data_IF_264506471062
#
_entry.id   IF_264506471062
#
_cell.length_a   1.000
_cell.length_b   1.000
_cell.length_c   1.000
_cell.angle_alpha   90.00
_cell.angle_beta   90.00
_cell.angle_gamma   90.00
#
_symmetry.space_group_name_H-M   'P 1'
#
loop_
_entity.id
_entity.type
_entity.pdbx_description
1 polymer ?
#
# COMPACT_ATOMS: atom_id res chain seq x y z
N UNK A 1 -56.11 -23.33 -50.30
CA UNK A 1 -55.21 -23.50 -48.81
C UNK A 1 -55.80 -22.91 -47.22
N UNK A 2 -56.41 -24.63 -46.52
CA UNK A 2 -56.67 -24.10 -45.17
C UNK A 2 -56.10 -24.68 -44.73
N UNK A 3 -55.27 -24.01 -43.84
CA UNK A 3 -54.79 -24.42 -42.35
C UNK A 3 -54.99 -24.81 -41.29
N UNK A 4 -54.38 -26.13 -41.44
CA UNK A 4 -54.66 -26.59 -39.81
C UNK A 4 -54.38 -26.32 -38.39
N UNK A 5 -54.82 -26.02 -37.40
CA UNK A 5 -54.34 -25.40 -36.41
C UNK A 5 -54.56 -26.82 -35.60
N UNK A 6 -52.85 -27.03 -35.80
CA UNK A 6 -52.23 -28.91 -35.01
C UNK A 6 -51.87 -27.39 -33.64
N UNK A 7 -53.25 -28.35 -32.58
CA UNK A 7 -52.95 -27.68 -30.75
C UNK A 7 -51.66 -28.16 -30.51
N UNK A 8 -50.92 -28.03 -30.33
CA UNK A 8 -49.69 -28.24 -29.35
C UNK A 8 -50.02 -28.96 -28.10
N UNK A 9 -49.53 -30.41 -27.46
CA UNK A 9 -49.70 -30.99 -26.64
C UNK A 9 -49.75 -30.21 -25.59
N UNK A 10 -50.68 -30.27 -23.95
CA UNK A 10 -50.24 -29.64 -22.63
C UNK A 10 -48.93 -29.87 -22.59
N UNK A 11 -48.34 -31.27 -22.37
CA UNK A 11 -47.56 -31.36 -22.14
C UNK A 11 -45.91 -31.00 -22.85
N UNK A 12 -45.86 -30.53 -24.22
CA UNK A 12 -45.36 -29.91 -24.76
C UNK A 12 -44.81 -28.44 -24.52
N UNK A 13 -46.28 -28.24 -23.77
CA UNK A 13 -46.28 -26.37 -23.17
C UNK A 13 -45.16 -26.49 -21.58
N UNK A 14 -45.58 -27.43 -21.05
CA UNK A 14 -45.19 -27.60 -19.69
C UNK A 14 -43.45 -27.85 -19.97
N UNK A 15 -43.35 -29.09 -20.68
CA UNK A 15 -41.90 -29.08 -21.25
C UNK A 15 -41.04 -27.69 -22.24
N UNK A 16 -41.90 -27.00 -22.95
CA UNK A 16 -41.29 -25.32 -23.43
C UNK A 16 -41.10 -24.74 -21.96
N UNK A 17 -41.94 -24.75 -21.04
CA UNK A 17 -41.79 -23.34 -19.60
C UNK A 17 -41.11 -24.08 -18.92
N UNK A 18 -40.88 -25.06 -18.88
CA UNK A 18 -39.88 -25.97 -17.85
C UNK A 18 -38.61 -25.50 -18.13
N UNK A 19 -38.34 -25.35 -19.49
CA UNK A 19 -36.94 -24.99 -20.42
C UNK A 19 -36.77 -23.75 -20.54
N UNK A 20 -37.54 -23.04 -20.79
CA UNK A 20 -37.26 -21.40 -20.37
C UNK A 20 -37.28 -21.31 -18.75
N UNK A 21 -37.43 -21.78 -17.94
CA UNK A 21 -37.12 -21.31 -16.57
C UNK A 21 -35.64 -22.04 -16.27
N UNK A 22 -35.17 -23.18 -16.86
CA UNK A 22 -33.68 -23.43 -16.76
C UNK A 22 -32.86 -22.12 -17.67
N UNK A 23 -33.28 -21.50 -18.68
CA UNK A 23 -32.55 -20.73 -19.18
C UNK A 23 -32.19 -19.21 -18.41
N UNK A 24 -33.19 -18.50 -17.41
CA UNK A 24 -32.34 -17.50 -16.60
C UNK A 24 -31.56 -17.76 -15.77
N UNK A 25 -30.57 -18.56 -16.09
CA UNK A 25 -29.12 -18.39 -14.87
C UNK A 25 -28.63 -16.53 -15.18
N UNK A 26 -29.31 -15.95 -14.69
CA UNK A 26 -28.79 -14.66 -14.76
C UNK A 26 -27.30 -14.71 -13.83
N UNK A 27 -26.06 -14.63 -14.60
CA UNK A 27 -24.92 -14.13 -14.33
C UNK A 27 -25.07 -12.89 -13.20
N UNK A 28 -24.93 -13.25 -12.06
CA UNK A 28 -24.75 -12.01 -11.38
C UNK A 28 -23.62 -11.69 -11.87
N UNK A 29 -22.79 -10.86 -12.53
CA UNK A 29 -21.35 -9.96 -12.06
C UNK A 29 -21.63 -9.88 -10.66
N UNK A 30 -20.92 -10.69 -9.93
CA UNK A 30 -20.37 -10.12 -8.37
C UNK A 30 -19.04 -8.93 -8.52
N UNK A 31 -19.41 -7.61 -8.69
CA UNK A 31 -18.15 -7.18 -8.52
C UNK A 31 -17.49 -7.06 -7.57
N UNK A 32 -16.49 -7.53 -7.70
CA UNK A 32 -15.57 -7.68 -6.82
C UNK A 32 -14.30 -6.81 -6.08
N UNK A 33 -14.49 -6.56 -5.11
CA UNK A 33 -14.01 -5.68 -4.64
C UNK A 33 -12.24 -5.32 -4.76
N UNK A 34 -11.69 -4.74 -5.50
CA UNK A 34 -10.17 -4.51 -5.69
C UNK A 34 -9.54 -3.31 -5.18
N UNK A 35 -9.15 -3.45 -4.48
CA UNK A 35 -7.90 -2.19 -3.63
C UNK A 35 -6.57 -2.29 -4.57
N UNK A 36 -6.09 -1.28 -5.62
CA UNK A 36 -4.65 -1.45 -6.31
C UNK A 36 -3.78 -0.34 -6.09
N UNK A 37 -3.06 -0.34 -5.69
CA UNK A 37 -1.55 0.48 -5.78
C UNK A 37 -1.12 0.95 -6.99
N UNK A 38 -1.50 2.23 -7.24
CA UNK A 38 -1.36 2.60 -8.72
C UNK A 38 0.37 2.92 -8.98
N UNK A 39 0.81 3.45 -7.59
CA UNK A 39 1.98 3.80 -7.25
C UNK A 39 1.96 4.28 -6.02
N UNK A 40 3.62 4.01 -5.51
CA UNK A 40 3.97 4.59 -3.96
C UNK A 40 5.66 5.06 -4.05
N UNK A 41 5.43 6.09 -3.45
CA UNK A 41 6.41 6.74 -3.39
C UNK A 41 6.66 7.02 -1.93
N UNK A 42 8.21 6.84 -1.69
CA UNK A 42 8.55 7.59 -0.27
C UNK A 42 9.65 8.15 -0.01
N UNK A 43 10.38 9.55 0.60
CA UNK A 43 11.38 9.99 0.55
C UNK A 43 11.40 10.02 2.47
N UNK A 44 12.58 9.99 2.46
CA UNK A 44 13.73 9.32 3.75
C UNK A 44 14.81 10.62 3.44
N UNK A 45 14.57 11.50 5.06
CA UNK A 45 15.60 12.06 5.53
C UNK A 45 16.47 11.85 6.74
N UNK A 46 17.18 11.13 6.99
CA UNK A 46 17.72 11.55 8.31
C UNK A 46 18.66 12.27 8.87
N UNK A 47 17.65 12.76 9.97
CA UNK A 47 18.60 13.91 10.43
C UNK A 47 19.55 13.28 11.18
N UNK A 48 20.51 14.34 11.78
CA UNK A 48 21.88 13.97 12.23
C UNK A 48 21.74 13.35 13.55
N UNK A 49 21.31 13.56 14.78
CA UNK A 49 20.34 12.80 15.43
C UNK A 49 20.26 11.55 15.66
N UNK A 50 20.12 10.78 14.19
CA UNK A 50 19.60 9.65 14.13
C UNK A 50 18.38 9.41 14.03
N UNK A 51 17.34 9.96 14.13
CA UNK A 51 16.13 10.64 13.83
C UNK A 51 15.61 10.51 12.62
N UNK A 52 14.89 9.32 12.02
CA UNK A 52 14.38 9.33 10.62
C UNK A 52 13.06 10.09 10.17
N UNK A 53 12.84 11.41 9.20
CA UNK A 53 11.37 11.36 8.79
C UNK A 53 11.36 11.04 7.66
N UNK A 54 9.71 10.25 7.29
CA UNK A 54 9.51 9.61 6.03
C UNK A 54 8.20 10.16 5.87
N UNK A 55 7.97 10.49 4.13
CA UNK A 55 7.01 10.83 3.75
C UNK A 55 6.75 9.74 2.71
N UNK A 56 5.21 9.48 3.08
CA UNK A 56 4.98 7.90 1.86
C UNK A 56 3.61 8.87 1.32
N UNK A 57 3.72 8.88 -0.04
CA UNK A 57 2.78 9.08 -1.08
C UNK A 57 2.40 7.83 -1.53
N UNK A 58 1.08 7.47 -1.20
CA UNK A 58 0.39 6.07 -1.59
C UNK A 58 -0.49 6.78 -2.52
N UNK A 59 -1.12 6.30 -4.21
CA UNK A 59 -2.00 6.60 -5.21
C UNK A 59 -2.41 4.94 -5.37
N UNK A 60 -3.90 4.81 -4.66
CA UNK A 60 -4.52 4.06 -4.75
C UNK A 60 -5.94 3.94 -5.66
N UNK A 61 -5.86 3.16 -6.36
CA UNK A 61 -7.80 2.61 -7.08
C UNK A 61 -8.35 1.74 -5.98
N UNK A 62 -9.48 2.72 -5.67
CA UNK A 62 -10.56 1.49 -5.06
C UNK A 62 -11.58 0.95 -6.10
N UNK A 63 -11.93 -0.09 -6.41
CA UNK A 63 -13.19 -0.41 -7.37
C UNK A 63 -14.26 -1.53 -6.58
N UNK A 64 -14.82 -1.59 -6.99
CA UNK A 64 -16.55 -1.89 -6.29
C UNK A 64 -16.38 -1.28 -4.61
N UNK A 65 -17.41 -1.56 -3.99
CA UNK A 65 -17.78 -1.09 -2.52
C UNK A 65 -18.69 -1.70 -2.21
N UNK A 66 -19.12 -1.04 -0.75
CA UNK A 66 -18.57 -0.11 -0.31
C UNK A 66 -17.48 0.21 0.36
N UNK A 67 -16.39 0.72 0.48
CA UNK A 67 -14.88 1.46 0.97
C UNK A 67 -15.45 2.22 2.29
N UNK A 68 -14.16 1.88 3.28
CA UNK A 68 -14.18 2.96 4.15
C UNK A 68 -12.89 3.62 4.26
N UNK A 69 -12.21 3.69 3.37
CA UNK A 69 -10.36 3.61 3.29
C UNK A 69 -9.31 2.31 3.41
N UNK A 70 -8.26 2.53 3.90
CA UNK A 70 -7.30 1.75 3.69
C UNK A 70 -6.56 1.35 5.00
N UNK A 71 -5.67 -0.05 4.87
CA UNK A 71 -5.23 -0.35 6.11
C UNK A 71 -3.40 -0.06 5.28
N UNK A 72 -2.79 0.31 6.13
CA UNK A 72 -1.16 0.87 6.11
C UNK A 72 -0.38 -0.46 7.24
N UNK A 73 0.39 -0.87 7.34
CA UNK A 73 1.35 -1.82 8.19
C UNK A 73 2.50 -1.52 7.85
N UNK A 74 3.33 -0.98 8.55
CA UNK A 74 4.81 -0.55 8.90
C UNK A 74 5.54 -1.59 9.78
N UNK A 75 6.30 -2.05 9.29
CA UNK A 75 7.60 -3.27 10.74
C UNK A 75 7.93 -2.35 11.55
N UNK A 76 7.60 -2.61 12.50
CA UNK A 76 8.40 -1.96 13.62
C UNK A 76 9.57 -2.74 14.58
N UNK A 77 9.11 -4.02 13.89
CA UNK A 77 10.37 -5.01 15.10
C UNK A 77 10.44 -6.08 14.21
N UNK A 78 11.83 -6.17 14.08
CA UNK A 78 12.37 -6.91 12.65
C UNK A 78 13.18 -8.22 14.28
N UNK A 79 13.10 -9.11 13.85
CA UNK A 79 13.39 -10.99 14.47
C UNK A 79 13.96 -11.45 13.74
N UNK A 80 15.50 -11.73 14.11
CA UNK A 80 16.40 -12.64 12.97
C UNK A 80 16.18 -13.90 13.98
N UNK A 81 17.17 -14.82 13.13
CA UNK A 81 16.95 -16.27 13.95
C UNK A 81 17.62 -16.76 14.98
N UNK A 82 17.85 -15.56 15.71
CA UNK A 82 18.69 -15.52 16.77
C UNK A 82 17.79 -14.57 18.27
N UNK A 83 16.40 -14.28 17.79
CA UNK A 83 15.51 -13.50 18.65
C UNK A 83 15.20 -12.39 18.08
N UNK A 84 14.20 -11.23 18.41
CA UNK A 84 14.08 -10.01 18.48
C UNK A 84 15.34 -9.16 18.17
N UNK A 85 15.48 -8.65 17.19
CA UNK A 85 17.19 -8.12 17.48
C UNK A 85 16.95 -6.76 17.24
N UNK A 86 15.76 -6.37 17.25
CA UNK A 86 15.41 -4.79 16.85
C UNK A 86 13.98 -3.75 17.39
N UNK A 87 13.62 -3.31 17.36
CA UNK A 87 12.35 -2.44 17.62
C UNK A 87 12.55 -0.77 17.10
N UNK A 88 11.89 -0.48 16.44
CA UNK A 88 11.97 1.35 15.91
C UNK A 88 10.46 1.88 16.32
N UNK A 89 10.92 2.86 16.96
CA UNK A 89 9.72 3.82 17.41
C UNK A 89 8.96 4.77 16.26
N UNK A 90 7.93 4.19 15.95
CA UNK A 90 7.17 4.84 15.05
C UNK A 90 6.31 6.09 15.42
N UNK A 91 6.31 7.24 15.12
CA UNK A 91 4.84 8.19 15.48
C UNK A 91 4.56 9.04 14.21
N UNK A 92 3.31 9.05 13.89
CA UNK A 92 2.69 9.23 12.95
C UNK A 92 2.12 11.07 13.45
N UNK A 93 3.26 11.76 12.38
CA UNK A 93 2.90 13.02 12.09
C UNK A 93 1.94 13.84 11.66
N UNK A 94 0.96 13.35 10.34
CA UNK A 94 -0.29 13.68 9.59
C UNK A 94 -0.33 12.70 8.54
N UNK A 95 -1.66 12.53 8.54
CA UNK A 95 -2.25 11.71 7.28
C UNK A 95 -3.04 12.36 6.40
N UNK A 96 -3.00 13.39 5.26
CA UNK A 96 -3.69 13.95 4.00
C UNK A 96 -4.07 13.36 3.02
N UNK A 97 -4.93 14.00 2.14
CA UNK A 97 -4.89 13.62 0.91
C UNK A 97 -4.55 14.31 -0.08
N UNK A 98 -4.85 14.40 -1.48
CA UNK A 98 -4.17 15.14 -2.65
C UNK A 98 -3.92 16.25 -2.38
N UNK A 99 -5.21 16.92 -1.53
CA UNK A 99 -5.33 18.62 -1.47
C UNK A 99 -4.63 19.22 0.41
N UNK A 100 -4.15 17.97 0.69
CA UNK A 100 -3.64 18.49 2.06
C UNK A 100 -4.57 18.63 3.03
N UNK A 101 -5.90 17.74 3.21
CA UNK A 101 -6.97 18.07 3.78
C UNK A 101 -6.79 16.76 4.97
N UNK A 102 -6.69 17.03 5.92
CA UNK A 102 -6.28 15.46 7.26
C UNK A 102 -7.29 14.96 7.22
N UNK A 103 -6.81 13.59 6.82
CA UNK A 103 -7.21 12.56 6.98
C UNK A 103 -7.74 11.37 8.87
N UNK A 104 -9.09 11.31 8.76
CA UNK A 104 -9.19 10.38 10.06
C UNK A 104 -8.24 8.89 10.06
N UNK A 105 -7.93 8.98 11.17
CA UNK A 105 -6.81 7.56 11.41
C UNK A 105 -6.66 6.78 12.55
N UNK A 106 -6.61 5.36 12.57
CA UNK A 106 -6.64 4.59 13.64
C UNK A 106 -4.87 4.26 13.68
N UNK A 107 -4.36 3.91 14.83
CA UNK A 107 -3.01 3.32 14.78
C UNK A 107 -3.21 2.72 16.18
N UNK A 108 -2.50 1.29 15.65
CA UNK A 108 -2.62 0.07 16.45
C UNK A 108 -1.13 -0.32 16.44
N UNK A 109 -0.99 -1.26 17.81
CA UNK A 109 0.39 -2.48 17.32
C UNK A 109 -0.06 -4.05 16.76
N UNK A 110 0.51 -4.54 15.82
CA UNK A 110 -0.26 -5.94 15.97
C UNK A 110 1.24 -6.59 15.32
N UNK A 111 1.41 -7.37 16.14
CA UNK A 111 2.49 -8.23 16.10
C UNK A 111 4.04 -7.24 15.66
N UNK A 112 4.76 -7.49 15.19
CA UNK A 112 5.82 -6.74 14.53
C UNK A 112 4.97 -5.46 13.82
N UNK A 113 4.39 -5.35 13.53
CA UNK A 113 3.86 -4.09 12.47
C UNK A 113 3.30 -3.25 13.76
N UNK A 114 3.27 -1.50 12.84
CA UNK A 114 2.66 -0.58 13.47
C UNK A 114 1.16 -0.51 12.43
N UNK A 115 0.16 -0.49 12.80
CA UNK A 115 -1.37 -0.64 12.00
C UNK A 115 -1.83 0.33 11.97
N UNK A 116 -1.95 1.24 11.12
CA UNK A 116 -2.60 2.38 10.57
C UNK A 116 -4.06 2.22 9.97
N UNK A 117 -4.97 2.38 10.60
CA UNK A 117 -6.76 2.39 9.71
C UNK A 117 -6.70 3.36 9.13
N UNK A 118 -6.93 4.20 7.95
CA UNK A 118 -7.03 5.36 7.72
C UNK A 118 -8.21 5.55 7.01
N UNK A 119 -9.00 6.17 6.90
CA UNK A 119 -10.70 6.84 6.63
C UNK A 119 -10.70 7.35 5.49
N UNK A 120 -11.03 6.78 4.43
CA UNK A 120 -10.96 7.97 2.82
C UNK A 120 -12.38 8.07 3.22
N UNK A 121 -12.93 9.60 2.71
CA UNK A 121 -14.34 9.86 2.32
C UNK A 121 -14.30 9.47 0.81
N UNK A 122 -15.72 9.27 0.24
CA UNK A 122 -15.84 8.78 -1.31
C UNK A 122 -15.16 7.92 -1.84
N UNK A 123 -14.68 6.80 -1.00
CA UNK A 123 -13.36 5.66 -1.57
C UNK A 123 -13.98 5.06 -2.69
N UNK A 124 -15.94 4.74 -2.94
CA UNK A 124 -16.32 4.09 -4.08
C UNK A 124 -15.53 4.08 -5.27
N UNK A 125 -15.45 3.66 -6.06
CA UNK A 125 -14.66 3.37 -7.54
C UNK A 125 -14.06 5.01 -8.03
N UNK A 126 -12.99 4.92 -7.05
CA UNK A 126 -12.02 6.36 -7.03
C UNK A 126 -10.86 5.94 -6.64
N UNK A 127 -10.01 7.26 -7.90
CA UNK A 127 -8.46 7.19 -7.47
C UNK A 127 -8.10 8.19 -6.54
N UNK A 128 -7.67 7.49 -5.00
CA UNK A 128 -7.23 8.98 -3.99
C UNK A 128 -5.77 8.63 -3.73
N UNK A 129 -5.04 9.85 -3.61
CA UNK A 129 -3.59 9.74 -3.13
C UNK A 129 -3.82 10.11 -1.53
N UNK A 130 -2.96 9.57 -0.04
CA UNK A 130 -2.97 9.47 0.76
C UNK A 130 -1.18 9.92 0.75
N UNK A 131 -1.40 10.81 1.48
CA UNK A 131 -0.06 10.97 2.00
C UNK A 131 0.28 10.91 3.40
N UNK A 132 1.21 10.31 4.20
CA UNK A 132 1.83 9.31 5.53
C UNK A 132 2.87 10.34 6.10
N UNK A 133 3.13 11.36 6.89
CA UNK A 133 4.30 11.62 7.81
C UNK A 133 4.63 11.23 8.87
N UNK A 134 5.35 10.37 8.98
CA UNK A 134 6.12 10.07 10.43
C UNK A 134 7.68 10.02 10.66
N UNK A 135 7.79 9.96 12.15
CA UNK A 135 9.26 9.59 12.17
C UNK A 135 9.72 8.72 12.66
N UNK A 136 10.67 8.02 12.66
CA UNK A 136 10.87 6.88 13.58
C UNK A 136 12.34 7.02 13.94
N UNK A 137 12.07 7.03 15.31
CA UNK A 137 13.63 6.86 16.42
C UNK A 137 14.19 5.63 16.13
N UNK A 138 14.86 5.55 16.70
CA UNK A 138 16.31 4.30 16.58
C UNK A 138 16.32 3.45 14.97
N UNK A 139 16.36 4.23 14.17
CA UNK A 139 16.02 3.19 13.16
C UNK A 139 17.96 3.54 12.04
N UNK A 140 19.01 4.34 12.92
CA UNK A 140 20.02 4.14 12.40
C UNK A 140 20.88 3.30 13.29
N UNK A 141 21.71 2.31 12.90
CA UNK A 141 22.55 1.52 13.88
C UNK A 141 24.07 2.15 13.20
N UNK A 142 25.04 2.35 14.32
CA UNK A 142 26.55 2.91 14.22
C UNK A 142 27.19 1.79 15.06
N UNK A 143 27.98 1.36 13.39
CA UNK A 143 28.87 0.34 13.41
C UNK A 143 30.74 1.52 13.96
N UNK A 144 31.44 0.91 13.79
CA UNK A 144 33.16 1.56 13.84
C UNK A 144 33.24 1.38 12.69
N UNK A 145 32.81 1.57 11.18
CA UNK A 145 33.76 1.73 10.08
C UNK A 145 32.22 2.36 9.16
N UNK A 146 30.89 2.05 9.68
CA UNK A 146 29.74 2.86 8.79
C UNK A 146 28.71 3.25 9.51
N UNK A 147 27.67 3.84 8.96
CA UNK A 147 26.13 3.63 9.76
C UNK A 147 25.47 2.97 8.73
N UNK A 148 24.70 2.06 9.50
CA UNK A 148 23.17 1.17 8.44
C UNK A 148 22.07 1.77 9.08
N UNK A 149 21.18 2.47 7.92
CA UNK A 149 19.79 2.84 8.24
C UNK A 149 18.97 1.12 7.92
N UNK A 150 17.93 0.79 8.91
CA UNK A 150 17.23 0.06 8.63
C UNK A 150 15.92 0.29 8.44
N UNK A 151 15.23 0.21 7.19
CA UNK A 151 13.97 0.59 6.65
C UNK A 151 13.87 -0.25 5.78
N UNK A 152 12.40 -0.88 5.65
CA UNK A 152 11.47 -1.10 4.83
C UNK A 152 10.22 -0.69 4.40
N UNK A 153 10.42 0.19 3.48
CA UNK A 153 9.93 1.58 3.48
C UNK A 153 8.98 0.69 2.76
N UNK A 154 8.60 -0.07 1.69
CA UNK A 154 7.68 -0.93 1.05
C UNK A 154 6.49 -1.27 1.74
N UNK A 155 6.59 -2.05 2.32
CA UNK A 155 6.38 -3.17 3.45
C UNK A 155 6.20 -4.49 2.54
N UNK A 156 6.09 -5.71 2.46
CA UNK A 156 5.68 -6.44 1.72
C UNK A 156 4.25 -7.07 2.01
N UNK A 157 3.61 -6.42 3.40
CA UNK A 157 2.06 -7.08 3.71
C UNK A 157 1.24 -5.97 4.41
N UNK A 158 1.02 -5.02 3.22
CA UNK A 158 -0.26 -4.44 2.81
C UNK A 158 -1.46 -5.45 2.85
N UNK A 159 -1.94 -5.36 4.01
CA UNK A 159 -2.81 -6.12 4.64
C UNK A 159 -4.60 -5.83 3.75
N UNK A 160 -5.45 -7.15 3.93
CA UNK A 160 -6.41 -7.12 2.79
C UNK A 160 -7.87 -6.85 3.39
N UNK A 161 -8.90 -6.63 3.73
CA UNK A 161 -9.22 -6.91 4.57
C UNK A 161 -10.51 -7.92 4.11
N UNK A 162 -10.45 -9.27 4.16
CA UNK A 162 -11.68 -10.38 3.92
C UNK A 162 -11.98 -10.63 2.66
N UNK A 163 -12.33 -12.45 2.46
CA UNK A 163 -12.40 -13.17 1.38
C UNK A 163 -12.47 -12.36 -0.23
N UNK A 164 -13.38 -11.44 -0.14
CA UNK A 164 -14.15 -11.44 -1.11
C UNK A 164 -13.46 -9.72 -2.09
N UNK A 165 -12.27 -9.31 -1.31
CA UNK A 165 -11.25 -8.41 -1.91
C UNK A 165 -9.94 -8.85 -2.52
N UNK A 166 -9.76 -8.37 -3.50
CA UNK A 166 -8.17 -9.08 -4.32
C UNK A 166 -7.24 -7.64 -4.23
N UNK A 167 -6.14 -8.32 -4.09
CA UNK A 167 -5.50 -6.77 -3.92
C UNK A 167 -4.18 -6.99 -4.68
N UNK A 168 -3.76 -6.14 -5.57
CA UNK A 168 -2.88 -6.04 -6.92
C UNK A 168 -2.21 -5.04 -6.42
N UNK A 169 -0.54 -5.38 -6.57
CA UNK A 169 0.53 -4.65 -6.54
C UNK A 169 1.23 -4.95 -8.13
N UNK A 170 0.56 -3.47 -8.55
CA UNK A 170 1.32 -3.27 -9.75
C UNK A 170 1.84 -1.72 -9.95
N UNK A 171 2.40 -1.39 -8.88
CA UNK A 171 3.19 0.03 -8.48
C UNK A 171 4.49 0.31 -9.21
N UNK A 172 4.29 1.71 -10.12
CA UNK A 172 6.09 2.29 -9.58
C UNK A 172 6.44 2.11 -8.43
N UNK A 173 7.32 1.65 -8.13
CA UNK A 173 7.88 2.24 -6.70
C UNK A 173 9.21 2.98 -6.74
N UNK A 174 9.05 3.87 -6.08
CA UNK A 174 10.10 5.16 -5.78
C UNK A 174 10.25 5.02 -4.56
N UNK A 175 11.73 4.99 -4.15
CA UNK A 175 12.35 5.50 -2.54
C UNK A 175 13.28 6.21 -2.80
N UNK A 176 13.53 7.50 -2.46
CA UNK A 176 14.36 8.57 -2.53
C UNK A 176 14.73 8.96 -1.03
N UNK A 177 16.07 8.62 -0.44
CA UNK A 177 16.91 8.54 0.56
C UNK A 177 17.77 10.10 0.41
N UNK A 178 17.17 10.91 1.15
CA UNK A 178 18.33 12.09 1.49
C UNK A 178 19.01 12.19 2.72
N UNK A 179 20.20 12.66 2.85
CA UNK A 179 21.10 12.94 4.25
C UNK A 179 21.18 14.17 4.33
N UNK A 180 21.03 15.09 4.70
CA UNK A 180 20.81 16.56 5.56
C UNK A 180 22.56 16.89 5.55
N UNK A 181 23.51 15.86 5.50
CA UNK A 181 25.15 16.23 5.77
C UNK A 181 26.06 14.98 4.72
N UNK A 182 26.56 16.06 4.23
CA UNK A 182 27.90 14.65 3.82
C UNK A 182 28.37 14.09 5.11
N UNK A 183 27.90 12.96 5.41
CA UNK A 183 28.62 11.85 6.60
C UNK A 183 30.21 11.60 6.18
N UNK A 184 30.76 12.20 6.60
CA UNK A 184 32.52 11.67 7.22
C UNK A 184 32.74 9.97 6.74
N UNK A 185 31.71 9.20 7.29
CA UNK A 185 31.98 7.82 6.65
C UNK A 185 30.47 7.25 5.75
N UNK A 186 30.84 6.47 5.29
CA UNK A 186 29.71 6.10 4.49
C UNK A 186 28.35 5.25 5.01
N UNK A 187 27.32 5.50 4.36
CA UNK A 187 26.13 4.94 4.85
C UNK A 187 25.78 3.85 4.31
N UNK A 188 25.76 2.81 4.41
CA UNK A 188 25.22 1.53 4.11
C UNK A 188 23.78 1.30 4.44
N UNK A 189 22.75 0.45 3.10
CA UNK A 189 21.69 0.18 3.39
C UNK A 189 21.57 -1.24 2.63
N UNK A 190 20.84 -2.13 3.60
CA UNK A 190 20.61 -3.61 3.54
C UNK A 190 18.94 -3.48 3.45
N UNK A 191 18.78 -3.94 2.41
CA UNK A 191 17.18 -4.21 2.09
C UNK A 191 17.03 -5.75 2.21
N UNK A 192 16.43 -6.31 3.15
CA UNK A 192 16.37 -7.86 3.03
C UNK A 192 14.67 -8.28 2.83
N UNK A 193 14.91 -9.15 1.75
CA UNK A 193 13.66 -9.80 1.16
C UNK A 193 12.85 -8.77 0.66
N UNK A 194 13.12 -8.44 -0.69
CA UNK A 194 12.01 -8.61 -2.01
C UNK A 194 12.64 -8.17 -3.42
N UNK A 195 12.59 -8.27 -4.44
CA UNK A 195 13.38 -8.88 -5.60
C UNK A 195 14.09 -7.53 -5.72
N UNK A 196 14.86 -7.53 -6.62
CA UNK A 196 16.11 -6.31 -6.62
C UNK A 196 15.01 -5.29 -7.66
N UNK A 197 14.99 -4.18 -7.03
CA UNK A 197 14.13 -2.83 -7.84
C UNK A 197 15.60 -2.11 -6.85
N UNK A 198 15.56 -1.27 -8.41
CA UNK A 198 16.74 0.11 -8.41
C UNK A 198 16.45 1.18 -7.56
N UNK A 199 17.23 1.19 -6.31
CA UNK A 199 17.28 2.34 -5.12
C UNK A 199 18.00 3.04 -5.79
N UNK A 200 17.21 4.35 -6.58
CA UNK A 200 18.41 5.41 -7.56
C UNK A 200 18.61 6.50 -6.20
N UNK A 201 20.00 5.74 -5.49
CA UNK A 201 20.23 6.97 -4.36
C UNK A 201 21.04 8.29 -5.81
N UNK A 202 20.50 9.04 -4.92
CA UNK A 202 20.70 10.75 -5.87
C UNK A 202 21.55 11.57 -4.49
N UNK A 203 23.15 11.23 -4.76
CA UNK A 203 23.60 12.20 -3.47
C UNK A 203 23.55 13.67 -4.00
N UNK A 204 22.75 14.38 -2.70
CA UNK A 204 22.99 16.03 -3.26
C UNK A 204 23.93 16.40 -3.65
N UNK A 205 23.53 17.28 -4.98
CA UNK A 205 25.00 17.82 -5.41
C UNK A 205 25.93 18.55 -5.30
N UNK A 206 26.90 18.03 -5.34
CA UNK A 206 28.26 18.78 -5.18
C UNK A 206 28.73 20.50 -5.82
N UNK A 207 27.82 20.83 -6.03
CA UNK A 207 27.63 21.95 -7.22
C UNK A 207 27.12 23.05 -6.92
N UNK A 208 27.76 23.55 -5.91
CA UNK A 208 27.37 25.53 -5.55
C UNK A 208 27.60 26.07 -4.07
N UNK A 209 28.95 26.02 -4.11
CA UNK A 209 29.67 26.56 -3.06
C UNK A 209 31.46 26.99 -3.76
N UNK A 210 30.90 27.82 -4.64
CA UNK A 210 31.95 28.62 -5.40
C UNK A 210 31.80 29.69 -4.24
N UNK A 211 33.08 30.53 -3.54
CA UNK A 211 33.16 31.73 -3.47
C UNK A 211 32.74 32.79 -3.24
N UNK A 212 31.96 33.34 -2.75
CA UNK A 212 31.86 34.85 -2.08
C UNK A 212 31.76 35.20 -0.51
#
# INVERSE_FOLDING_TARGET
>A
MRFSKSKLPLRSLIVLLLSLFFFTSSSSSFITKELRIESFAAEIIVSPNGSVEVTENIRVHFSGGPWRGLYRTVPVEYVTPQGINYALFLRVKSITDASGNSLKFESSRVRHYRKLKIYVPNADNSTQTISIEYTVSDALRFFEDHDELYWNVTGDEWDVPTPASFFRKTPRIFAQTSLPVPTSRPLTTRTWKSPPMASNFVPANRSAITKA
#
